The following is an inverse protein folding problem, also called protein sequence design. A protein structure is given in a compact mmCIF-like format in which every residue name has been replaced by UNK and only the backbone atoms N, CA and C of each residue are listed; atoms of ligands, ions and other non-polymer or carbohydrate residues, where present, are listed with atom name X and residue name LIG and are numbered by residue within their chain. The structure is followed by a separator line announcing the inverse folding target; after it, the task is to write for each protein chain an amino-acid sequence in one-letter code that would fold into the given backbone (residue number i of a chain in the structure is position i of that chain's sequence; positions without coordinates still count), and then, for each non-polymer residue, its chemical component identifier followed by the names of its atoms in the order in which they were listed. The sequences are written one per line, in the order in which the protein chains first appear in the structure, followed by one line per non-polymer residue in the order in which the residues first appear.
data_IF_773918462150
#
_entry.id   IF_773918462150
#
_cell.length_a   1.000
_cell.length_b   1.000
_cell.length_c   1.000
_cell.angle_alpha   90.00
_cell.angle_beta   90.00
_cell.angle_gamma   90.00
#
_symmetry.space_group_name_H-M   'P 1'
#
loop_
_entity.id
_entity.type
_entity.pdbx_description
1 polymer ?
#
# COMPACT_ATOMS: atom_id res chain seq x y z
N UNK A 1 -35.71 -19.26 43.02
CA UNK A 1 -34.88 -18.76 42.18
C UNK A 1 -33.28 -17.84 42.07
N UNK A 2 -32.54 -18.04 42.24
CA UNK A 2 -31.64 -17.13 42.32
C UNK A 2 -30.55 -17.30 40.93
N UNK A 3 -30.63 -16.48 40.44
CA UNK A 3 -29.86 -15.74 39.24
C UNK A 3 -28.60 -15.56 39.71
N UNK A 4 -27.40 -16.29 39.72
CA UNK A 4 -26.10 -15.95 40.11
C UNK A 4 -25.44 -15.09 38.42
N UNK A 5 -25.45 -13.45 38.44
CA UNK A 5 -25.03 -13.00 37.29
C UNK A 5 -23.77 -12.93 37.66
N UNK A 6 -22.49 -13.85 37.55
CA UNK A 6 -21.28 -13.87 37.54
C UNK A 6 -20.72 -12.97 36.30
N UNK A 7 -20.62 -11.59 37.00
CA UNK A 7 -20.01 -10.76 36.11
C UNK A 7 -18.23 -10.84 36.02
N UNK A 8 -17.91 -11.01 34.80
CA UNK A 8 -17.01 -11.58 34.81
C UNK A 8 -15.82 -11.24 35.31
N UNK A 9 -14.62 -11.42 35.78
CA UNK A 9 -13.54 -10.41 36.59
C UNK A 9 -13.03 -9.51 36.20
N UNK A 10 -12.94 -8.19 36.60
CA UNK A 10 -12.98 -7.06 36.49
C UNK A 10 -11.23 -6.97 36.48
N UNK A 11 -9.88 -8.27 36.94
CA UNK A 11 -8.68 -8.34 36.83
C UNK A 11 -8.58 -8.61 35.46
N UNK A 12 -9.19 -9.63 34.77
CA UNK A 12 -8.76 -9.80 33.40
C UNK A 12 -9.33 -9.30 32.24
N UNK A 13 -10.14 -8.19 32.47
CA UNK A 13 -10.85 -7.00 31.75
C UNK A 13 -9.55 -6.00 31.84
N UNK A 14 -9.02 -5.75 32.89
CA UNK A 14 -7.83 -5.05 33.39
C UNK A 14 -6.55 -5.55 32.35
N UNK A 15 -6.09 -6.29 32.02
CA UNK A 15 -5.34 -7.44 31.84
C UNK A 15 -5.33 -7.15 30.56
N UNK A 16 -6.56 -7.70 29.83
CA UNK A 16 -6.31 -7.95 28.54
C UNK A 16 -6.59 -6.51 27.92
N UNK A 17 -6.96 -5.31 28.13
CA UNK A 17 -7.04 -4.02 27.61
C UNK A 17 -5.44 -3.57 27.93
N UNK A 18 -4.84 -3.92 28.80
CA UNK A 18 -3.26 -3.60 28.77
C UNK A 18 -2.54 -4.31 27.22
N UNK A 19 -2.60 -5.32 27.75
CA UNK A 19 -2.26 -6.45 26.31
C UNK A 19 -2.21 -5.99 24.97
N UNK A 20 -4.11 -5.16 24.68
CA UNK A 20 -4.31 -5.17 23.50
C UNK A 20 -3.66 -3.78 23.11
N UNK A 21 -3.79 -2.48 24.65
CA UNK A 21 -3.06 -1.47 23.60
C UNK A 21 -1.44 -1.97 23.85
N UNK A 22 -0.92 -2.39 24.40
CA UNK A 22 0.75 -3.00 24.27
C UNK A 22 0.91 -3.34 22.44
N UNK A 23 -0.39 -4.05 22.29
CA UNK A 23 -0.17 -4.47 20.52
C UNK A 23 -0.33 -3.42 19.92
N UNK A 24 -1.17 -2.88 19.82
CA UNK A 24 -1.85 -1.39 19.39
C UNK A 24 -0.14 -0.40 19.13
N UNK A 25 0.08 0.06 20.43
CA UNK A 25 1.23 0.48 20.50
C UNK A 25 2.61 -0.05 19.76
N UNK A 26 2.81 -1.20 19.60
CA UNK A 26 3.86 -2.11 18.86
C UNK A 26 3.65 -2.11 17.73
N UNK A 27 2.03 -2.09 16.90
CA UNK A 27 1.99 -1.94 15.35
C UNK A 27 1.92 -0.85 15.13
N UNK A 28 1.63 0.35 15.97
CA UNK A 28 2.12 1.68 15.96
C UNK A 28 3.80 2.02 15.34
N UNK A 29 5.08 1.35 16.44
CA UNK A 29 5.69 1.17 16.25
C UNK A 29 6.84 0.71 14.90
N UNK A 30 5.46 -0.50 14.39
CA UNK A 30 5.76 -1.29 13.60
C UNK A 30 5.73 -0.68 12.14
N UNK A 31 4.60 -0.12 11.78
CA UNK A 31 4.13 0.48 11.47
C UNK A 31 3.57 1.53 10.74
N UNK A 32 4.60 2.41 10.89
CA UNK A 32 4.40 4.25 10.95
C UNK A 32 3.71 4.15 9.84
N UNK A 33 2.77 5.03 9.65
CA UNK A 33 1.48 5.71 8.79
C UNK A 33 1.64 5.11 7.32
N UNK A 34 0.54 4.07 7.58
CA UNK A 34 0.17 3.03 6.05
C UNK A 34 -0.64 3.86 4.98
N UNK A 35 -0.83 3.26 4.19
CA UNK A 35 -2.03 4.08 2.82
C UNK A 35 -3.49 3.43 3.39
N UNK A 36 -3.88 4.24 3.71
CA UNK A 36 -5.31 4.25 4.37
C UNK A 36 -6.18 3.56 3.19
N UNK A 37 -7.43 2.58 3.22
CA UNK A 37 -8.42 2.17 2.18
C UNK A 37 -9.50 2.43 2.54
N UNK A 38 -10.84 2.91 1.75
CA UNK A 38 -11.82 2.84 2.55
C UNK A 38 -12.67 1.66 2.00
N UNK A 39 -12.15 0.68 0.73
CA UNK A 39 -12.60 -0.33 0.56
C UNK A 39 -11.76 -0.83 -0.23
N UNK A 40 -11.90 -2.40 -0.58
CA UNK A 40 -10.69 -3.20 -1.06
C UNK A 40 -10.58 -2.35 -2.03
N UNK A 41 -9.43 -2.02 -2.60
CA UNK A 41 -8.83 -1.80 -4.19
C UNK A 41 -8.94 -2.62 -5.25
N UNK A 42 -9.47 -2.10 -6.42
CA UNK A 42 -9.77 -2.42 -7.30
C UNK A 42 -8.59 -3.24 -8.41
N UNK A 43 -8.93 -4.69 -9.21
CA UNK A 43 -7.53 -5.06 -9.30
C UNK A 43 -6.91 -3.82 -11.02
N UNK A 44 -6.13 -3.95 -10.78
CA UNK A 44 -5.19 -3.38 -12.16
C UNK A 44 -4.30 -4.04 -13.01
N UNK A 45 -4.48 -4.68 -12.96
CA UNK A 45 -3.66 -6.55 -14.22
C UNK A 45 -2.72 -6.10 -15.19
N UNK A 46 -3.30 -4.85 -15.99
CA UNK A 46 -2.63 -3.94 -16.89
C UNK A 46 -1.38 -3.18 -15.92
N UNK A 47 -1.18 -2.36 -14.65
CA UNK A 47 -0.68 -1.55 -14.45
C UNK A 47 0.10 -2.25 -13.76
N UNK A 48 1.71 -1.57 -14.17
CA UNK A 48 3.16 -2.02 -13.53
C UNK A 48 3.45 -1.07 -12.37
N UNK A 49 4.58 -1.37 -11.61
CA UNK A 49 5.10 -0.22 -10.77
C UNK A 49 6.43 -0.53 -10.58
N UNK A 50 6.79 0.60 -10.81
CA UNK A 50 8.48 0.82 -10.65
C UNK A 50 8.73 2.07 -9.11
N UNK A 51 9.31 0.99 -8.17
CA UNK A 51 9.53 2.10 -6.46
C UNK A 51 11.18 2.49 -6.90
N UNK A 52 11.16 3.93 -6.53
CA UNK A 52 12.06 4.29 -6.63
C UNK A 52 12.64 4.91 -4.70
N UNK A 53 13.88 5.33 -4.94
CA UNK A 53 14.08 5.99 -3.86
C UNK A 53 13.75 7.48 -3.71
N UNK A 54 13.21 8.55 -2.61
CA UNK A 54 12.88 9.96 -3.07
C UNK A 54 14.10 10.70 -3.54
N UNK A 55 15.33 10.19 -3.05
CA UNK A 55 16.68 10.85 -3.60
C UNK A 55 16.92 10.99 -5.29
N UNK A 56 16.08 9.88 -5.84
CA UNK A 56 16.14 9.78 -7.02
C UNK A 56 15.46 11.04 -8.00
N UNK A 57 14.65 11.51 -7.13
CA UNK A 57 13.73 12.74 -8.12
C UNK A 57 13.64 12.62 -9.67
N UNK A 58 13.29 11.25 -10.33
CA UNK A 58 13.00 11.04 -11.38
C UNK A 58 11.67 12.39 -12.04
N UNK A 59 11.90 12.36 -13.41
CA UNK A 59 10.71 13.34 -13.99
C UNK A 59 10.13 12.40 -14.93
N UNK A 60 8.92 12.77 -15.12
CA UNK A 60 8.11 12.17 -16.24
C UNK A 60 8.57 11.61 -17.73
N UNK A 61 9.14 12.70 -17.71
CA UNK A 61 10.36 12.47 -19.34
C UNK A 61 11.36 11.13 -18.85
N UNK A 62 11.93 11.39 -18.11
CA UNK A 62 13.20 10.60 -18.13
C UNK A 62 12.84 9.01 -17.91
N UNK A 63 11.17 9.02 -17.07
CA UNK A 63 10.60 7.28 -17.50
C UNK A 63 10.33 7.26 -18.79
N UNK A 64 9.73 8.31 -19.24
CA UNK A 64 9.42 7.77 -20.59
C UNK A 64 10.13 7.86 -21.66
N UNK A 65 11.51 8.73 -21.36
CA UNK A 65 12.49 8.20 -22.27
C UNK A 65 12.88 6.56 -22.44
N UNK A 66 13.16 6.09 -20.99
CA UNK A 66 13.44 5.13 -20.55
C UNK A 66 12.66 3.81 -21.61
N UNK A 67 11.21 4.17 -21.44
CA UNK A 67 9.79 3.33 -22.19
C UNK A 67 10.09 3.23 -23.43
N UNK A 68 10.38 4.38 -24.26
CA UNK A 68 10.67 4.65 -25.45
C UNK A 68 11.97 3.36 -26.00
N UNK A 69 12.73 3.74 -24.95
CA UNK A 69 14.17 2.92 -25.43
C UNK A 69 14.14 1.41 -25.44
N UNK A 70 12.73 0.79 -24.14
CA UNK A 70 12.89 -0.78 -24.16
C UNK A 70 11.36 -1.05 -25.28
N UNK A 71 10.74 0.05 -25.46
CA UNK A 71 9.45 -0.41 -26.29
C UNK A 71 9.28 1.23 -26.85
N UNK A 72 9.53 1.14 -28.37
CA UNK A 72 10.04 2.31 -29.28
C UNK A 72 8.07 2.43 -30.10
N UNK A 73 7.90 4.11 -29.77
CA UNK A 73 6.88 4.19 -29.98
C UNK A 73 5.23 3.46 -29.50
N UNK A 74 5.79 3.41 -28.24
CA UNK A 74 4.92 2.43 -27.18
C UNK A 74 3.68 3.54 -26.77
N UNK A 75 3.95 4.97 -26.47
CA UNK A 75 2.79 5.79 -26.71
C UNK A 75 2.25 6.05 -27.92
N UNK A 76 2.59 6.41 -28.61
CA UNK A 76 1.89 6.78 -29.97
C UNK A 76 0.78 5.95 -30.69
N UNK A 77 1.36 4.26 -30.38
CA UNK A 77 0.84 3.40 -31.13
C UNK A 77 -0.07 2.66 -30.03
N UNK A 78 -0.05 3.30 -28.45
CA UNK A 78 -1.17 3.34 -27.65
C UNK A 78 -1.19 1.81 -26.35
N UNK A 79 0.31 1.42 -27.04
CA UNK A 79 0.49 0.47 -26.03
C UNK A 79 0.96 0.29 -24.55
N UNK A 80 1.65 1.60 -24.36
CA UNK A 80 1.23 2.05 -22.98
C UNK A 80 0.18 3.57 -23.09
N UNK A 81 -0.76 3.37 -21.77
CA UNK A 81 -2.23 3.91 -22.09
C UNK A 81 -1.82 5.04 -21.05
N UNK A 82 -1.22 5.22 -19.94
CA UNK A 82 -0.74 6.07 -19.02
C UNK A 82 0.50 5.59 -18.13
N UNK A 83 1.31 6.85 -17.93
CA UNK A 83 2.71 7.47 -16.45
C UNK A 83 1.99 8.07 -15.51
N UNK A 84 1.71 7.66 -14.34
CA UNK A 84 1.63 7.96 -13.39
C UNK A 84 2.52 8.48 -12.16
N UNK A 85 3.04 9.12 -11.41
CA UNK A 85 3.49 9.03 -10.00
C UNK A 85 2.49 9.46 -8.71
N UNK A 86 3.18 8.91 -7.69
CA UNK A 86 2.65 7.98 -6.84
C UNK A 86 3.49 8.86 -5.48
N UNK A 87 3.34 9.47 -4.86
CA UNK A 87 4.24 9.96 -3.48
C UNK A 87 3.83 9.23 -2.49
N UNK A 88 4.69 8.19 -2.24
CA UNK A 88 3.91 7.60 -1.01
C UNK A 88 4.18 7.69 0.32
N UNK A 89 5.21 9.02 0.37
CA UNK A 89 5.53 9.20 1.56
C UNK A 89 4.28 10.41 2.12
N UNK A 90 3.58 10.87 1.02
CA UNK A 90 2.88 12.12 0.85
C UNK A 90 1.29 11.26 1.45
N UNK A 91 1.16 10.01 0.35
CA UNK A 91 0.23 9.47 0.74
C UNK A 91 -0.15 8.60 1.84
N UNK A 92 0.61 8.48 2.54
CA UNK A 92 1.26 7.53 3.97
C UNK A 92 1.04 8.67 5.23
N UNK A 93 1.32 9.71 4.61
CA UNK A 93 1.88 10.75 5.63
C UNK A 93 2.89 10.60 6.83
N UNK A 94 3.93 9.95 5.98
CA UNK A 94 4.94 9.63 6.99
C UNK A 94 6.44 10.13 6.08
N UNK A 95 7.94 9.35 5.98
CA UNK A 95 8.96 9.89 5.53
C UNK A 95 9.98 9.02 4.83
N UNK A 96 10.51 8.24 4.09
CA UNK A 96 11.09 6.98 3.72
C UNK A 96 10.25 5.78 3.03
N UNK A 97 9.32 5.94 2.58
CA UNK A 97 8.67 4.99 2.06
C UNK A 97 9.23 5.20 0.61
N UNK A 98 9.84 4.12 -0.42
CA UNK A 98 10.00 4.16 -1.63
C UNK A 98 8.62 5.08 -2.72
N UNK A 99 8.80 5.71 -3.71
CA UNK A 99 7.48 6.22 -4.12
C UNK A 99 7.46 5.60 -5.73
N UNK A 100 6.55 5.75 -6.04
CA UNK A 100 5.93 4.53 -7.00
C UNK A 100 5.76 5.36 -7.95
N UNK A 101 6.31 5.06 -9.36
CA UNK A 101 5.84 5.30 -10.74
C UNK A 101 5.06 4.28 -11.41
N UNK A 102 4.16 4.25 -11.97
CA UNK A 102 2.85 3.59 -12.26
C UNK A 102 2.74 3.42 -13.85
N UNK A 103 2.83 2.59 -14.58
CA UNK A 103 2.90 2.48 -16.01
C UNK A 103 1.78 1.40 -16.67
N UNK A 104 0.42 1.87 -17.16
CA UNK A 104 -0.54 1.31 -17.48
C UNK A 104 -0.07 1.06 -18.83
N UNK A 105 -0.28 -0.45 -19.61
CA UNK A 105 0.11 -0.95 -20.73
C UNK A 105 -1.68 -1.49 -21.05
N UNK A 106 -1.57 -1.35 -22.21
CA UNK A 106 -2.85 -2.13 -23.43
C UNK A 106 -3.00 -3.60 -23.22
N UNK A 107 -2.02 -4.07 -23.00
CA UNK A 107 -1.99 -5.86 -23.38
C UNK A 107 -1.17 -6.63 -22.60
N UNK A 108 -1.31 -7.98 -22.37
CA UNK A 108 -0.53 -8.45 -21.59
C UNK A 108 1.03 -8.76 -21.98
N UNK A 109 0.86 -8.98 -23.33
CA UNK A 109 2.65 -9.33 -23.91
C UNK A 109 3.41 -7.98 -23.92
N UNK A 110 2.69 -6.63 -23.95
CA UNK A 110 3.63 -4.98 -23.66
C UNK A 110 3.92 -5.77 -21.94
N UNK A 111 3.26 -5.87 -21.11
CA UNK A 111 2.94 -6.09 -19.68
C UNK A 111 4.87 -7.23 -18.96
N UNK A 112 4.78 -8.61 -19.80
CA UNK A 112 4.82 -9.51 -19.54
C UNK A 112 6.70 -8.70 -20.18
N UNK A 113 6.43 -8.25 -21.78
CA UNK A 113 7.82 -7.38 -21.76
C UNK A 113 8.75 -6.84 -20.59
N UNK A 114 8.13 -5.76 -19.97
CA UNK A 114 8.30 -5.01 -19.24
C UNK A 114 8.65 -4.94 -18.16
N UNK A 115 7.53 -6.30 -17.39
CA UNK A 115 8.25 -7.06 -16.06
C UNK A 115 9.58 -8.30 -16.25
N UNK A 116 10.08 -8.43 -17.71
CA UNK A 116 11.48 -8.57 -17.53
C UNK A 116 12.41 -7.81 -18.06
N UNK A 117 12.34 -6.96 -18.82
CA UNK A 117 13.16 -6.11 -19.12
C UNK A 117 13.90 -5.08 -17.89
N UNK A 118 12.40 -4.56 -17.13
CA UNK A 118 12.68 -3.72 -16.32
C UNK A 118 12.43 -2.03 -16.81
N UNK A 119 13.28 -0.80 -16.48
CA UNK A 119 13.44 0.43 -17.38
C UNK A 119 14.99 0.77 -16.42
N UNK A 120 15.19 1.75 -17.30
CA UNK A 120 16.44 1.90 -17.21
C UNK A 120 16.69 3.55 -17.26
N UNK A 121 15.26 4.94 -16.15
CA UNK A 121 15.56 5.86 -16.40
C UNK A 121 16.94 6.36 -15.95
N UNK A 122 17.74 7.21 -16.50
CA UNK A 122 19.42 7.84 -16.38
C UNK A 122 20.20 6.49 -16.10
N UNK A 123 19.97 5.29 -16.92
CA UNK A 123 20.87 4.16 -17.20
C UNK A 123 20.35 3.57 -15.77
N UNK A 124 20.12 3.64 -14.79
CA UNK A 124 19.87 2.84 -13.49
C UNK A 124 19.03 1.64 -13.96
N UNK A 125 18.86 0.86 -13.51
CA UNK A 125 17.74 -0.52 -13.86
C UNK A 125 17.22 -0.86 -12.74
N UNK A 126 15.87 -0.59 -13.28
CA UNK A 126 14.84 -0.53 -12.06
C UNK A 126 13.94 -1.74 -12.76
N UNK A 127 13.65 -2.39 -11.33
CA UNK A 127 12.60 -3.91 -11.84
C UNK A 127 11.37 -3.12 -11.71
N UNK A 128 10.46 -3.58 -12.32
CA UNK A 128 9.12 -3.42 -12.45
C UNK A 128 7.92 -4.47 -12.18
N UNK A 129 7.23 -4.59 -11.14
CA UNK A 129 6.46 -5.49 -10.61
C UNK A 129 4.87 -5.29 -10.81
N UNK A 130 4.08 -6.07 -10.38
CA UNK A 130 2.99 -6.03 -10.59
C UNK A 130 2.05 -4.62 -9.87
N UNK A 131 1.80 -3.90 -10.26
CA UNK A 131 0.63 -2.84 -9.54
C UNK A 131 0.21 -3.69 -8.21
N UNK A 132 -0.74 -4.58 -8.54
CA UNK A 132 -1.54 -5.29 -7.55
C UNK A 132 -0.61 -5.88 -6.30
N UNK A 133 0.50 -6.36 -6.80
CA UNK A 133 1.06 -7.09 -5.88
C UNK A 133 1.47 -6.24 -4.68
N UNK A 134 2.40 -4.79 -5.03
CA UNK A 134 2.18 -3.60 -4.21
C UNK A 134 1.22 -3.35 -3.60
N UNK A 135 -0.30 -3.16 -4.04
CA UNK A 135 -1.32 -2.25 -3.85
C UNK A 135 -1.68 -3.51 -2.63
N UNK A 136 -1.73 -5.18 -2.89
CA UNK A 136 -2.40 -5.82 -1.85
C UNK A 136 -1.56 -6.28 -0.61
N UNK A 137 0.05 -5.96 -0.58
CA UNK A 137 0.34 -5.72 0.44
C UNK A 137 0.12 -4.63 1.28
N UNK A 138 -0.22 -3.42 0.52
CA UNK A 138 -0.52 -2.11 1.30
C UNK A 138 -2.44 -2.23 2.22
N UNK A 139 -2.93 -3.02 1.46
CA UNK A 139 -4.37 -3.02 1.71
C UNK A 139 -4.26 -3.89 3.15
N UNK A 140 -3.30 -4.84 2.97
CA UNK A 140 -2.84 -6.25 4.07
C UNK A 140 -2.50 -5.88 5.24
N UNK A 141 -1.54 -4.72 5.41
CA UNK A 141 -1.16 -3.39 6.41
C UNK A 141 -2.17 -2.64 6.93
N UNK A 142 -2.77 -1.93 6.01
CA UNK A 142 -4.39 -1.75 6.50
C UNK A 142 -5.25 -2.46 7.26
N UNK A 143 -5.94 -3.13 6.35
CA UNK A 143 -6.85 -4.50 7.36
C UNK A 143 -6.09 -4.53 8.43
N UNK A 144 -4.73 -5.35 8.65
CA UNK A 144 -3.99 -5.60 10.34
C UNK A 144 -4.37 -4.61 11.14
N UNK A 145 -3.89 -3.01 10.61
CA UNK A 145 -4.00 -2.23 11.98
C UNK A 145 -5.00 -1.69 12.12
N UNK A 146 -6.61 -2.03 11.16
CA UNK A 146 -8.00 -1.38 11.41
C UNK A 146 -8.15 -2.22 12.31
N UNK A 147 -7.95 -4.03 12.16
CA UNK A 147 -8.65 -4.88 13.09
C UNK A 147 -7.79 -4.68 14.51
N UNK A 148 -6.79 -4.29 15.15
CA UNK A 148 -6.06 -3.67 16.10
C UNK A 148 -6.85 -2.97 16.55
N UNK A 149 -6.69 -1.86 16.04
CA UNK A 149 -7.68 -0.22 16.39
C UNK A 149 -8.99 -0.69 16.95
N UNK A 150 -9.92 -1.58 16.12
CA UNK A 150 -11.04 -2.17 16.55
C UNK A 150 -11.27 -2.50 17.99
N UNK A 151 -10.36 -3.72 17.91
CA UNK A 151 -10.10 -4.40 19.09
C UNK A 151 -10.06 -3.33 20.44
N UNK A 152 -8.78 -2.72 20.31
CA UNK A 152 -8.48 -1.34 21.22
C UNK A 152 -9.53 -0.83 21.68
N UNK A 153 -10.35 -0.11 20.35
CA UNK A 153 -12.25 0.55 20.73
C UNK A 153 -12.79 -0.38 21.67
N UNK A 154 -12.88 -1.26 21.50
CA UNK A 154 -14.07 -2.66 21.57
C UNK A 154 -13.46 -2.62 23.54
N UNK A 155 -12.42 -2.50 23.52
CA UNK A 155 -11.85 -2.90 25.40
C UNK A 155 -11.74 -1.75 25.85
N UNK A 156 -11.48 -0.56 25.40
CA UNK A 156 -11.74 0.74 25.61
C UNK A 156 -13.26 0.79 26.03
N UNK A 157 -14.34 0.31 25.81
CA UNK A 157 -15.84 0.60 25.76
C UNK A 157 -16.10 1.27 24.34
N UNK A 158 -15.54 1.82 23.30
CA UNK A 158 -16.31 2.47 22.63
C UNK A 158 -17.42 2.04 21.52
N UNK A 159 -18.46 2.47 21.19
CA UNK A 159 -18.91 1.52 20.24
C UNK A 159 -18.19 1.72 18.99
N UNK A 160 -18.27 0.83 17.79
CA UNK A 160 -17.88 1.36 16.88
C UNK A 160 -18.75 2.32 16.02
N UNK A 161 -17.84 3.55 15.82
CA UNK A 161 -18.28 4.48 14.60
C UNK A 161 -17.94 3.75 13.44
N UNK A 162 -18.46 3.84 12.95
CA UNK A 162 -18.91 3.40 11.04
C UNK A 162 -17.92 4.99 10.84
N UNK A 163 -16.56 5.18 10.79
CA UNK A 163 -16.03 5.67 9.80
C UNK A 163 -15.79 5.80 8.29
N UNK A 164 -16.93 6.65 7.88
CA UNK A 164 -16.85 6.53 6.00
C UNK A 164 -15.69 7.01 5.75
#
# INVERSE_FOLDING_TARGET
MQTWNLGRPIKASKQYLRQVIAEYEALDRELPCIRKFPSQPPAQPLCLCMETTPEEDLTHLEVLEALEAVLPGAMESGRVSSIRFENMNVICGTAGRRDRWLITVSDFQTRSRLLRSGLSPRGLQHTLVRHDELLLGDYRLHLRRSLVRRRMLEALGAEPTEED
#
